data_IF_028102536158
#
_entry.id   IF_028102536158
#
_cell.length_a   1.000
_cell.length_b   1.000
_cell.length_c   1.000
_cell.angle_alpha   90.00
_cell.angle_beta   90.00
_cell.angle_gamma   90.00
#
_symmetry.space_group_name_H-M   'P 1'
#
loop_
_entity.id
_entity.type
_entity.pdbx_description
1 polymer ?
#
# COMPACT_ATOMS: atom_id res chain seq x y z
N UNK A 1 12.69 -11.75 -1.56
CA UNK A 1 11.15 -12.13 -0.79
C UNK A 1 11.25 -13.84 -0.42
N UNK A 2 10.61 -13.58 0.85
CA UNK A 2 10.07 -14.69 1.00
C UNK A 2 8.95 -15.49 0.77
N UNK A 3 8.66 -16.67 -0.07
CA UNK A 3 7.19 -17.02 -0.45
C UNK A 3 6.78 -17.27 0.50
N UNK A 4 5.32 -16.60 1.39
CA UNK A 4 4.72 -17.14 2.41
C UNK A 4 3.40 -17.83 1.28
N UNK A 5 3.40 -18.79 1.38
CA UNK A 5 2.70 -20.23 1.29
C UNK A 5 1.98 -20.38 1.86
N UNK A 6 0.46 -19.98 1.08
CA UNK A 6 -1.18 -19.88 1.56
C UNK A 6 -1.48 -20.98 2.89
N UNK A 7 -0.51 -21.92 2.76
CA UNK A 7 -0.93 -23.34 4.03
C UNK A 7 -0.22 -22.67 5.05
N UNK A 8 0.76 -21.72 5.45
CA UNK A 8 1.09 -20.97 6.86
C UNK A 8 -0.21 -20.30 7.59
N UNK A 9 -1.39 -19.93 7.14
CA UNK A 9 -2.09 -19.35 7.38
C UNK A 9 -2.51 -20.25 8.85
N UNK A 10 -2.58 -19.59 10.11
CA UNK A 10 -3.42 -19.87 11.50
C UNK A 10 -4.69 -20.25 11.64
N UNK A 11 -5.71 -20.57 12.04
CA UNK A 11 -7.00 -21.51 12.31
C UNK A 11 -8.10 -20.33 11.93
N UNK A 12 -9.56 -20.66 11.97
CA UNK A 12 -10.33 -19.64 11.48
C UNK A 12 -11.08 -18.70 12.34
N UNK A 13 -10.70 -19.18 13.73
CA UNK A 13 -11.60 -18.58 15.26
C UNK A 13 -11.04 -17.23 15.20
N UNK A 14 -9.53 -16.27 14.52
CA UNK A 14 -9.99 -14.92 14.85
C UNK A 14 -10.39 -14.09 13.61
N UNK A 15 -11.08 -13.21 13.83
CA UNK A 15 -11.63 -12.18 12.81
C UNK A 15 -10.57 -11.52 11.91
N UNK A 16 -10.32 -12.00 11.29
CA UNK A 16 -8.91 -11.89 9.85
C UNK A 16 -9.78 -10.47 9.04
N UNK A 17 -8.80 -9.31 8.49
CA UNK A 17 -9.29 -8.51 7.64
C UNK A 17 -8.43 -8.06 6.68
N UNK A 18 -8.08 -8.41 5.64
CA UNK A 18 -7.28 -7.50 4.74
C UNK A 18 -7.50 -6.30 4.24
N UNK A 19 -6.95 -5.61 4.46
CA UNK A 19 -6.99 -4.05 4.08
C UNK A 19 -5.85 -3.87 3.14
N UNK A 20 -6.59 -3.01 1.62
CA UNK A 20 -5.71 -2.91 1.01
C UNK A 20 -5.48 -1.36 0.81
N UNK A 21 -4.80 -0.43 0.04
CA UNK A 21 -4.78 0.72 -0.15
C UNK A 21 -3.50 1.33 -0.85
N UNK A 22 -3.79 1.60 -2.35
CA UNK A 22 -2.48 1.94 -3.37
C UNK A 22 -3.11 3.81 -3.51
N UNK A 23 -1.52 4.55 -3.49
CA UNK A 23 -1.84 5.69 -4.71
C UNK A 23 -1.04 5.50 -6.20
N UNK A 24 -2.12 5.27 -7.14
CA UNK A 24 -2.29 6.26 -7.90
C UNK A 24 -3.85 6.32 -8.73
N UNK A 25 -4.55 5.74 -8.49
CA UNK A 25 -5.57 5.01 -9.40
C UNK A 25 -4.71 3.70 -9.95
N UNK A 26 -3.53 3.52 -10.02
CA UNK A 26 -2.19 2.72 -10.51
C UNK A 26 -2.54 1.22 -9.72
N UNK A 27 -3.72 0.98 -9.48
CA UNK A 27 -3.24 -0.85 -9.33
C UNK A 27 -3.91 -1.02 -10.74
N UNK A 28 -2.78 -2.31 -11.13
CA UNK A 28 -3.16 -3.29 -12.16
C UNK A 28 -4.29 -4.86 -11.74
N UNK A 29 -5.42 -4.93 -11.80
CA UNK A 29 -5.76 -5.97 -11.44
C UNK A 29 -4.75 -7.39 -11.73
N UNK A 30 -4.45 -7.25 -12.94
CA UNK A 30 -3.88 -8.23 -13.61
C UNK A 30 -2.23 -8.50 -13.43
N UNK A 31 -1.81 -7.83 -12.67
CA UNK A 31 -0.14 -7.50 -12.08
C UNK A 31 0.26 -8.97 -11.42
N UNK A 32 1.53 -9.25 -12.02
CA UNK A 32 1.62 -10.34 -11.35
C UNK A 32 2.81 -10.25 -10.58
N UNK A 33 2.33 -10.39 -9.27
CA UNK A 33 3.78 -10.41 -7.75
C UNK A 33 4.68 -11.00 -7.94
N UNK A 34 4.71 -12.49 -8.94
CA UNK A 34 5.44 -13.31 -9.14
C UNK A 34 5.43 -14.06 -10.21
N UNK A 35 6.52 -14.39 -10.99
CA UNK A 35 6.08 -14.46 -12.25
C UNK A 35 7.37 -15.99 -12.96
N UNK A 36 7.11 -16.92 -11.75
CA UNK A 36 7.46 -18.01 -11.85
C UNK A 36 6.36 -19.01 -12.32
N UNK A 37 6.74 -20.52 -12.25
CA UNK A 37 6.15 -21.66 -13.48
C UNK A 37 4.33 -21.62 -13.04
N UNK A 38 3.86 -20.84 -11.57
CA UNK A 38 3.02 -20.31 -10.88
C UNK A 38 2.31 -18.52 -10.96
N UNK A 39 2.23 -18.02 -11.88
CA UNK A 39 1.83 -16.42 -11.64
C UNK A 39 1.03 -16.26 -10.51
N UNK A 40 1.46 -15.31 -9.18
CA UNK A 40 0.24 -14.77 -8.76
C UNK A 40 -0.18 -13.63 -9.02
N UNK A 41 -1.29 -13.04 -9.88
CA UNK A 41 -1.96 -12.31 -9.81
C UNK A 41 -2.96 -11.55 -9.00
N UNK A 42 -2.51 -10.30 -8.62
CA UNK A 42 -3.09 -9.06 -7.70
C UNK A 42 -4.65 -9.64 -7.59
N UNK A 43 -5.19 -9.57 -9.06
CA UNK A 43 -6.85 -9.58 -8.90
C UNK A 43 -7.04 -11.28 -8.13
N UNK A 44 -7.00 -11.90 -8.54
CA UNK A 44 -6.87 -13.64 -8.54
C UNK A 44 -6.98 -13.65 -6.97
N UNK A 45 -5.54 -13.63 -6.62
CA UNK A 45 -5.44 -13.94 -4.61
C UNK A 45 -6.01 -12.97 -4.16
N UNK A 46 -6.36 -11.22 -4.45
CA UNK A 46 -7.63 -10.70 -3.32
C UNK A 46 -9.05 -11.08 -3.72
N UNK A 47 -9.18 -12.00 -4.65
CA UNK A 47 -10.55 -12.27 -4.64
C UNK A 47 -10.84 -14.18 -4.09
N UNK A 48 -9.69 -14.72 -4.12
CA UNK A 48 -9.42 -15.92 -2.98
C UNK A 48 -9.59 -15.53 -1.98
N UNK A 49 -8.96 -14.35 -0.89
CA UNK A 49 -9.02 -14.39 0.08
C UNK A 49 -10.34 -13.28 0.43
N UNK A 50 -11.14 -12.77 -0.29
CA UNK A 50 -12.41 -12.20 -0.24
C UNK A 50 -13.47 -13.11 -0.45
N UNK A 51 -13.18 -14.29 -0.86
CA UNK A 51 -13.78 -15.45 -0.38
C UNK A 51 -13.53 -16.26 1.22
N UNK A 52 -13.25 -15.60 1.52
CA UNK A 52 -12.80 -16.29 3.42
C UNK A 52 -12.86 -15.27 4.57
N UNK A 53 -12.13 -13.85 4.20
CA UNK A 53 -12.13 -12.71 5.14
C UNK A 53 -12.40 -11.56 4.37
N UNK A 54 -13.08 -10.45 5.19
CA UNK A 54 -13.18 -8.91 3.99
C UNK A 54 -12.01 -8.64 3.59
N UNK A 55 -12.01 -8.32 2.55
CA UNK A 55 -10.85 -7.86 1.43
C UNK A 55 -11.55 -6.44 1.01
N UNK A 56 -10.46 -5.30 1.65
CA UNK A 56 -11.26 -3.82 1.73
C UNK A 56 -10.13 -2.94 0.11
N UNK A 57 -10.21 -2.46 -0.61
CA UNK A 57 -9.38 -1.47 -1.51
C UNK A 57 -9.86 -0.46 -1.66
N UNK A 58 -8.56 0.41 -1.40
CA UNK A 58 -9.33 2.01 -1.59
C UNK A 58 -8.12 2.44 -2.21
N UNK A 59 -8.36 3.17 -3.44
CA UNK A 59 -7.95 3.94 -4.79
C UNK A 59 -8.53 5.09 -4.27
N UNK A 60 -7.18 6.48 -4.68
CA UNK A 60 -7.38 7.62 -5.27
C UNK A 60 -8.46 7.25 -6.26
N UNK A 61 -9.21 8.32 -6.66
CA UNK A 61 -10.63 8.15 -7.43
C UNK A 61 -10.35 8.64 -8.57
N UNK A 62 -8.62 9.04 -9.03
CA UNK A 62 -7.87 9.40 -10.32
C UNK A 62 -8.83 10.80 -10.76
N UNK A 63 -7.67 11.55 -11.57
CA UNK A 63 -7.62 13.45 -12.00
C UNK A 63 -8.98 13.87 -12.34
N UNK A 64 -9.66 14.76 -11.89
CA UNK A 64 -11.13 15.10 -12.53
C UNK A 64 -10.88 15.68 -13.83
N UNK A 65 -9.54 16.41 -14.30
CA UNK A 65 -8.97 17.16 -15.40
C UNK A 65 -8.06 16.50 -15.91
N UNK A 66 -7.73 16.17 -17.56
CA UNK A 66 -7.30 15.56 -18.07
C UNK A 66 -5.71 15.92 -18.14
N UNK A 67 -5.19 16.43 -17.21
CA UNK A 67 -3.72 16.88 -17.24
C UNK A 67 -2.90 15.88 -16.21
N UNK A 68 -3.55 15.18 -15.75
CA UNK A 68 -2.50 13.84 -15.05
C UNK A 68 -3.65 12.31 -15.27
N UNK A 69 -2.65 11.42 -15.31
CA UNK A 69 -3.36 10.17 -15.34
C UNK A 69 -2.41 9.51 -13.97
N UNK A 70 -3.75 8.32 -13.81
CA UNK A 70 -5.16 8.19 -14.62
C UNK A 70 -6.37 8.83 -14.20
N UNK A 71 -7.11 9.04 -15.18
CA UNK A 71 -8.53 9.63 -14.77
C UNK A 71 -9.82 8.98 -14.26
N UNK A 72 -10.67 9.49 -13.69
CA UNK A 72 -11.58 9.21 -12.66
C UNK A 72 -12.65 8.11 -13.39
N UNK A 73 -12.60 8.04 -15.17
CA UNK A 73 -12.90 6.81 -16.35
C UNK A 73 -12.09 5.85 -15.90
N UNK A 74 -10.53 5.96 -15.61
CA UNK A 74 -9.59 4.68 -15.80
C UNK A 74 -9.73 4.01 -13.85
N UNK A 75 -9.66 4.80 -13.21
CA UNK A 75 -9.92 4.45 -11.75
C UNK A 75 -11.60 3.56 -11.64
N UNK A 76 -12.22 4.24 -12.21
CA UNK A 76 -13.57 3.27 -12.04
C UNK A 76 -13.61 1.61 -12.82
N UNK A 77 -13.21 1.66 -14.24
CA UNK A 77 -12.68 0.53 -14.63
C UNK A 77 -12.02 -0.49 -13.72
N UNK A 78 -11.13 0.38 -13.21
CA UNK A 78 -10.27 -0.71 -12.41
C UNK A 78 -10.52 -1.12 -11.07
N UNK A 79 -11.69 -0.17 -10.32
CA UNK A 79 -12.59 -1.30 -9.68
C UNK A 79 -13.43 -1.82 -9.60
N UNK A 80 -14.04 -1.71 -11.26
CA UNK A 80 -15.16 -2.33 -11.75
C UNK A 80 -14.48 -3.98 -12.20
N UNK A 81 -13.68 -3.75 -12.04
CA UNK A 81 -12.62 -4.89 -12.89
C UNK A 81 -12.44 -5.77 -11.69
N UNK A 82 -11.89 -5.21 -10.12
CA UNK A 82 -11.54 -5.62 -9.17
C UNK A 82 -12.98 -6.41 -8.58
N UNK A 83 -14.15 -6.10 -8.50
CA UNK A 83 -15.27 -6.33 -7.96
C UNK A 83 -16.38 -7.19 -8.78
N UNK A 84 -16.16 -7.52 -10.10
CA UNK A 84 -16.48 -8.23 -11.20
C UNK A 84 -16.34 -9.53 -11.00
N UNK A 85 -17.92 -10.11 -10.43
CA UNK A 85 -17.74 -11.43 -9.98
C UNK A 85 -16.77 -11.75 -8.60
N UNK A 86 -16.39 -10.95 -7.81
CA UNK A 86 -15.57 -11.22 -6.50
C UNK A 86 -16.42 -11.07 -5.44
N UNK A 87 -15.95 -10.97 -4.09
CA UNK A 87 -16.54 -10.18 -2.74
C UNK A 87 -15.65 -9.16 -2.58
N UNK A 88 -14.62 -8.72 -3.32
CA UNK A 88 -13.65 -7.56 -3.30
C UNK A 88 -14.55 -6.38 -3.11
N UNK A 89 -14.39 -5.75 -1.84
CA UNK A 89 -15.23 -4.33 -1.55
C UNK A 89 -13.86 -3.13 -2.34
N UNK A 90 -14.71 -2.12 -2.87
CA UNK A 90 -13.27 -1.37 -3.66
C UNK A 90 -14.26 0.10 -3.76
N UNK A 91 -13.54 1.02 -3.04
CA UNK A 91 -14.04 2.68 -3.00
C UNK A 91 -13.00 3.24 -3.53
N UNK A 92 -13.47 4.71 -3.92
CA UNK A 92 -12.41 5.49 -4.82
C UNK A 92 -13.05 6.68 -4.07
N UNK A 93 -11.55 7.04 -3.32
CA UNK A 93 -11.72 8.62 -2.75
C UNK A 93 -11.27 9.61 -3.26
N UNK A 94 -12.36 10.75 -3.69
CA UNK A 94 -12.55 11.80 -4.04
C UNK A 94 -11.97 13.17 -3.18
N UNK A 95 -11.48 12.94 -2.14
CA UNK A 95 -11.06 13.60 -1.35
C UNK A 95 -9.52 14.07 -1.47
N UNK A 96 -9.17 15.04 -2.80
CA UNK A 96 -7.98 15.39 -3.35
C UNK A 96 -8.18 17.59 -3.26
N UNK A 97 -7.49 18.00 -3.25
CA UNK A 97 -7.36 19.45 -3.34
C UNK A 97 -6.94 19.05 -4.71
N UNK A 98 -7.08 20.51 -5.57
CA UNK A 98 -6.76 20.55 -6.94
C UNK A 98 -5.66 20.40 -7.35
N UNK A 99 -5.14 19.59 -8.24
CA UNK A 99 -3.80 19.07 -8.87
C UNK A 99 -3.01 18.00 -7.29
N UNK A 100 -3.83 17.61 -6.75
CA UNK A 100 -3.15 16.81 -5.11
C UNK A 100 -3.61 15.36 -5.33
N UNK A 101 -2.93 14.51 -5.18
CA UNK A 101 -3.94 13.13 -5.02
C UNK A 101 -3.00 12.76 -3.44
N UNK A 102 -3.42 10.96 -3.47
CA UNK A 102 -3.21 10.35 -2.24
C UNK A 102 -1.93 9.98 -1.96
N UNK A 103 -0.96 10.28 -1.46
CA UNK A 103 0.26 9.18 -1.92
C UNK A 103 0.63 8.15 -0.85
N UNK A 104 -0.05 7.61 -0.16
CA UNK A 104 -0.13 6.43 0.33
C UNK A 104 0.06 4.87 -0.37
N UNK A 105 1.25 4.30 -0.23
CA UNK A 105 1.13 2.71 -0.83
C UNK A 105 0.76 2.09 0.60
N UNK A 106 0.17 1.33 0.97
CA UNK A 106 -0.18 0.15 2.04
C UNK A 106 -1.24 -0.27 2.63
N UNK A 107 -0.24 -1.44 2.54
CA UNK A 107 -1.38 -3.18 2.88
C UNK A 107 -1.37 -2.96 4.78
N UNK A 108 -2.21 -3.51 5.08
CA UNK A 108 -2.93 -3.85 6.17
C UNK A 108 -3.52 -5.40 6.26
N UNK A 109 -2.80 -6.48 7.09
CA UNK A 109 -3.29 -8.07 7.37
C UNK A 109 -4.01 -8.11 8.34
N UNK A 110 -4.63 -8.37 9.17
CA UNK A 110 -5.14 -8.88 10.27
C UNK A 110 -5.03 -7.96 11.24
N UNK A 111 -4.57 -6.75 11.28
CA UNK A 111 -4.12 -5.44 12.08
C UNK A 111 -2.94 -6.14 12.89
N UNK A 112 -1.87 -6.78 11.85
CA UNK A 112 -0.95 -7.43 12.84
C UNK A 112 0.32 -7.06 12.39
N UNK A 113 -0.12 -6.88 10.61
CA UNK A 113 1.32 -6.98 9.45
C UNK A 113 1.05 -5.58 8.91
N UNK A 114 1.79 -4.77 8.64
CA UNK A 114 1.60 -3.55 7.28
C UNK A 114 2.56 -3.95 6.41
N UNK A 115 2.47 -3.10 5.31
CA UNK A 115 3.30 -2.79 4.18
C UNK A 115 3.53 -1.93 3.88
N UNK A 116 4.32 -0.71 3.77
CA UNK A 116 4.69 0.82 3.63
C UNK A 116 5.75 1.17 2.77
N UNK A 117 5.49 2.01 1.72
CA UNK A 117 6.56 2.16 0.42
C UNK A 117 6.37 2.67 -0.59
N UNK A 118 7.28 3.31 -1.11
CA UNK A 118 6.96 3.82 -2.84
C UNK A 118 6.47 2.57 -3.66
N UNK A 119 6.25 1.39 -3.49
CA UNK A 119 6.40 0.26 -4.43
C UNK A 119 3.95 0.25 -4.37
N UNK A 120 4.10 0.90 -5.99
CA UNK A 120 2.70 0.21 -6.51
C UNK A 120 2.47 -1.25 -7.20
N UNK A 121 1.15 -1.55 -6.95
CA UNK A 121 1.13 -3.07 -7.42
C UNK A 121 0.50 -2.86 -9.01
N UNK A 122 1.34 -2.27 -10.22
CA UNK A 122 0.92 -2.07 -11.35
C UNK A 122 2.17 -2.15 -12.48
N UNK A 123 1.94 -2.00 -13.86
CA UNK A 123 2.04 -1.91 -14.63
C UNK A 123 2.19 -0.67 -15.56
N UNK A 124 1.36 0.41 -15.22
CA UNK A 124 1.10 1.62 -15.38
C UNK A 124 2.20 2.89 -16.11
N UNK A 125 3.02 3.18 -16.67
CA UNK A 125 3.86 3.90 -16.78
C UNK A 125 5.30 2.86 -16.38
N UNK A 126 5.22 1.83 -16.59
CA UNK A 126 6.59 0.78 -16.73
C UNK A 126 6.11 -0.05 -15.52
N UNK A 127 6.69 -1.19 -15.81
CA UNK A 127 6.86 -2.69 -14.80
C UNK A 127 7.06 -2.54 -12.88
N UNK A 128 6.53 -2.35 -12.09
CA UNK A 128 7.03 -2.06 -11.07
C UNK A 128 7.87 -3.15 -9.94
N UNK A 129 7.72 -4.49 -11.52
CA UNK A 129 7.95 -5.80 -10.68
C UNK A 129 9.80 -6.00 -11.28
N UNK A 130 10.91 -5.85 -10.38
CA UNK A 130 12.15 -5.89 -10.68
C UNK A 130 13.16 -6.85 -9.74
N UNK A 131 14.44 -6.90 -10.45
CA UNK A 131 15.13 -7.68 -9.27
C UNK A 131 16.54 -6.19 -9.47
N UNK A 132 17.21 -7.20 -8.65
CA UNK A 132 18.51 -5.72 -8.28
C UNK A 132 19.53 -5.86 -9.17
N UNK A 133 19.64 -6.32 -10.72
CA UNK A 133 20.34 -6.52 -11.74
C UNK A 133 19.95 -5.58 -12.54
N UNK A 134 18.11 -5.45 -12.34
CA UNK A 134 17.59 -4.20 -13.35
C UNK A 134 17.73 -4.57 -14.92
N UNK A 135 17.40 -6.07 -15.48
CA UNK A 135 17.41 -6.85 -16.58
C UNK A 135 17.12 -5.63 -17.77
N UNK A 136 17.76 -5.44 -18.33
CA UNK A 136 16.79 -4.73 -19.81
C UNK A 136 15.87 -5.23 -19.96
N UNK A 137 14.55 -4.47 -20.17
CA UNK A 137 13.35 -4.76 -20.81
C UNK A 137 12.74 -4.04 -22.11
N UNK A 138 13.40 -3.30 -22.50
CA UNK A 138 13.56 -2.14 -23.43
C UNK A 138 13.10 -0.71 -22.77
N UNK A 139 12.91 -1.17 -21.47
CA UNK A 139 12.35 0.59 -20.52
C UNK A 139 13.26 0.43 -19.45
N UNK A 140 13.64 1.73 -18.94
CA UNK A 140 14.04 1.68 -17.43
C UNK A 140 13.43 0.52 -16.64
N UNK A 141 15.02 0.10 -15.45
CA UNK A 141 14.70 -0.97 -14.36
C UNK A 141 13.85 -0.21 -13.52
N UNK A 142 12.81 -0.39 -12.38
CA UNK A 142 12.41 -0.13 -11.45
C UNK A 142 12.94 -0.06 -10.35
N UNK A 143 13.79 1.07 -9.49
CA UNK A 143 14.75 0.97 -8.04
C UNK A 143 13.78 1.67 -7.26
N UNK A 144 12.88 0.91 -5.52
CA UNK A 144 12.10 1.95 -5.42
C UNK A 144 12.33 0.58 -4.16
N UNK A 145 11.50 0.98 -2.57
CA UNK A 145 11.42 0.79 -1.49
C UNK A 145 10.62 0.13 -0.65
N UNK A 146 9.89 -0.51 -0.28
CA UNK A 146 8.71 -1.01 1.12
C UNK A 146 9.66 -1.58 2.11
N UNK A 147 9.09 -0.87 3.34
CA UNK A 147 9.09 -1.55 4.78
C UNK A 147 7.92 -2.70 5.31
N UNK A 148 8.35 -4.04 5.40
CA UNK A 148 6.98 -4.91 6.09
C UNK A 148 7.29 -4.22 7.75
N UNK A 149 6.26 -3.89 8.37
CA UNK A 149 6.13 -3.52 10.06
C UNK A 149 5.18 -4.69 10.42
N UNK A 150 5.77 -4.73 11.99
CA UNK A 150 5.07 -5.49 13.01
C UNK A 150 5.42 -5.04 14.24
N UNK A 151 4.63 -5.18 15.01
CA UNK A 151 4.53 -4.23 16.22
C UNK A 151 3.50 -2.93 16.70
N UNK A 152 3.13 -2.44 17.48
CA UNK A 152 2.40 -1.46 17.44
C UNK A 152 1.96 -0.29 16.44
N UNK A 153 3.26 -0.04 15.60
CA UNK A 153 2.79 0.80 14.64
C UNK A 153 1.82 0.26 13.15
N UNK A 154 1.51 -0.81 13.40
CA UNK A 154 0.72 -1.50 12.37
C UNK A 154 -0.80 -0.26 12.60
N UNK A 155 -0.82 -0.51 13.89
CA UNK A 155 -2.06 0.29 14.01
C UNK A 155 -2.43 1.53 13.50
N UNK A 156 -1.49 2.22 13.50
CA UNK A 156 -1.32 3.75 12.85
C UNK A 156 -1.35 3.79 11.38
N UNK A 157 -0.84 2.48 10.61
CA UNK A 157 -1.64 1.98 9.33
C UNK A 157 -2.99 1.81 9.23
N UNK A 158 -3.34 0.94 10.23
CA UNK A 158 -4.77 0.25 10.16
C UNK A 158 -5.80 1.91 10.51
N UNK A 159 -5.38 2.50 11.53
CA UNK A 159 -6.94 3.46 11.67
C UNK A 159 -6.80 4.50 10.72
N UNK A 160 -5.30 4.96 9.97
CA UNK A 160 -5.14 5.49 9.53
C UNK A 160 -5.99 4.93 8.07
N UNK A 161 -6.03 3.94 7.48
CA UNK A 161 -7.02 3.39 6.61
C UNK A 161 -8.62 3.41 7.15
N UNK A 162 -8.82 2.91 7.68
CA UNK A 162 -10.21 2.74 8.44
C UNK A 162 -10.80 4.08 8.76
N UNK A 163 -9.98 5.42 8.74
CA UNK A 163 -10.82 6.81 8.78
C UNK A 163 -10.71 7.09 7.74
N UNK A 164 -10.03 6.91 6.28
CA UNK A 164 -10.32 7.26 4.95
C UNK A 164 -11.22 6.62 4.26
N UNK A 165 -11.20 4.92 4.64
CA UNK A 165 -12.47 4.17 4.27
C UNK A 165 -13.84 4.59 5.06
N UNK A 166 -13.96 4.81 6.42
CA UNK A 166 -15.48 5.48 6.61
C UNK A 166 -15.81 7.17 5.98
N UNK A 167 -14.82 7.99 5.75
CA UNK A 167 -15.25 9.06 5.12
C UNK A 167 -15.26 8.99 4.05
N UNK A 168 -14.81 7.62 2.91
CA UNK A 168 -15.42 7.39 1.86
C UNK A 168 -16.48 6.90 1.45
N UNK A 169 -16.93 5.73 2.32
CA UNK A 169 -18.17 4.61 1.99
C UNK A 169 -19.28 4.52 3.08
N UNK A 170 -18.89 5.48 4.58
CA UNK A 170 -19.86 5.65 5.79
C UNK A 170 -19.38 4.82 6.23
N UNK A 171 -18.90 3.58 6.51
CA UNK A 171 -18.64 2.14 6.95
C UNK A 171 -17.69 2.28 8.14
N UNK A 172 -18.23 2.51 9.44
CA UNK A 172 -17.27 2.06 10.43
C UNK A 172 -16.75 0.85 10.10
N UNK A 173 -15.38 0.72 10.53
CA UNK A 173 -14.33 -0.45 10.78
C UNK A 173 -14.52 -0.91 12.18
N UNK A 174 -14.12 -2.10 12.51
CA UNK A 174 -13.64 -2.82 13.97
C UNK A 174 -12.97 -1.62 14.27
N UNK A 175 -12.86 -1.11 15.93
CA UNK A 175 -11.80 -0.80 16.60
C UNK A 175 -10.46 -1.35 16.35
N UNK A 176 -9.54 -1.00 15.63
CA UNK A 176 -8.16 -1.39 15.97
C UNK A 176 -7.20 -2.17 17.43
N UNK A 177 -7.53 -3.29 17.62
CA UNK A 177 -6.63 -3.44 18.94
C UNK A 177 -5.44 -3.81 18.87
N UNK A 178 -5.19 -3.05 19.69
CA UNK A 178 -3.08 -2.87 19.96
C UNK A 178 -2.65 -4.05 19.55
N UNK A 179 -1.48 -4.43 18.74
CA UNK A 179 -0.37 -5.23 18.44
C UNK A 179 0.36 -5.36 19.50
N UNK A 180 0.95 -6.68 19.70
CA UNK A 180 1.92 -7.25 20.92
C UNK A 180 3.00 -6.15 20.63
N UNK A 181 3.99 -5.91 20.97
CA UNK A 181 5.67 -5.46 20.67
C UNK A 181 6.08 -6.57 20.11
N UNK A 182 6.74 -6.15 19.06
CA UNK A 182 7.71 -7.22 18.04
C UNK A 182 8.96 -6.49 17.96
N UNK A 183 10.05 -6.95 17.60
CA UNK A 183 11.38 -6.25 17.61
C UNK A 183 12.09 -5.35 18.82
N UNK A 184 12.88 -4.78 18.37
CA UNK A 184 13.96 -4.14 19.08
C UNK A 184 14.20 -2.50 18.55
N UNK A 185 13.89 -2.51 17.31
CA UNK A 185 13.53 -0.92 16.90
C UNK A 185 12.22 -0.26 17.05
N UNK A 186 12.65 1.17 17.05
CA UNK A 186 11.40 1.80 17.25
C UNK A 186 11.36 2.71 16.17
N UNK A 187 9.63 2.72 15.64
CA UNK A 187 9.28 3.04 14.53
C UNK A 187 7.97 4.03 14.91
N UNK A 188 8.00 5.38 14.54
CA UNK A 188 7.01 6.03 13.99
C UNK A 188 5.79 5.87 13.04
N UNK A 189 4.95 5.74 12.88
CA UNK A 189 4.39 5.97 11.40
C UNK A 189 4.17 7.59 11.10
N UNK A 190 4.26 8.59 10.11
CA UNK A 190 4.61 9.64 9.66
C UNK A 190 3.46 9.50 8.44
N UNK A 191 2.51 10.94 8.21
CA UNK A 191 1.52 11.02 7.46
C UNK A 191 1.21 12.27 6.76
N UNK A 192 1.10 12.59 5.71
CA UNK A 192 1.23 13.86 5.50
C UNK A 192 -0.67 13.71 4.50
N UNK A 193 -1.49 14.42 4.82
CA UNK A 193 -2.42 14.85 5.13
C UNK A 193 -3.12 16.51 4.91
N UNK A 194 -3.53 16.93 4.21
CA UNK A 194 -4.22 18.01 4.23
C UNK A 194 -4.94 18.60 5.23
N UNK A 195 -5.16 19.43 5.73
CA UNK A 195 -5.73 20.06 6.91
C UNK A 195 -7.51 19.81 6.34
N UNK A 196 -8.47 19.57 7.20
CA UNK A 196 -10.10 19.74 7.05
C UNK A 196 -9.91 18.62 6.23
N UNK A 197 -9.55 17.82 5.17
CA UNK A 197 -9.48 16.74 4.64
C UNK A 197 -10.45 15.38 5.23
N UNK A 198 -10.55 14.74 6.24
CA UNK A 198 -10.79 13.85 7.36
C UNK A 198 -10.66 14.29 8.48
N UNK A 199 -11.55 13.32 9.04
CA UNK A 199 -11.71 14.32 10.81
C UNK A 199 -11.28 12.68 11.56
N UNK A 200 -9.98 13.65 11.91
CA UNK A 200 -8.72 13.25 12.66
C UNK A 200 -9.49 13.59 14.05
N UNK A 201 -9.25 12.22 15.04
CA UNK A 201 -8.85 12.24 16.33
C UNK A 201 -7.88 13.71 16.53
N UNK A 202 -8.43 14.18 18.13
CA UNK A 202 -6.93 15.04 18.55
C UNK A 202 -5.73 14.95 18.56
N UNK A 203 -5.72 13.55 19.19
CA UNK A 203 -4.18 12.64 19.46
C UNK A 203 -3.55 12.16 18.20
N UNK A 204 -4.15 12.23 17.08
CA UNK A 204 -3.45 11.89 15.62
C UNK A 204 -3.26 12.96 14.64
N UNK A 205 -2.87 14.04 15.26
CA UNK A 205 -2.98 15.40 14.65
C UNK A 205 -1.25 15.06 14.20
N UNK A 206 -0.61 14.61 13.68
CA UNK A 206 1.01 15.33 13.15
C UNK A 206 0.51 15.18 11.40
N UNK A 207 0.92 15.93 10.58
CA UNK A 207 1.11 16.12 9.72
C UNK A 207 2.62 17.04 8.93
N UNK A 208 3.18 16.90 9.59
CA UNK A 208 4.77 17.20 8.90
C UNK A 208 5.78 16.07 10.13
N UNK A 209 6.58 15.87 9.49
CA UNK A 209 7.42 15.67 9.98
C UNK A 209 8.51 16.27 11.12
N UNK A 210 8.02 17.03 12.26
CA UNK A 210 8.76 17.28 13.42
C UNK A 210 9.42 16.13 14.27
N UNK A 211 11.09 15.97 14.12
CA UNK A 211 11.45 15.50 14.77
C UNK A 211 11.55 16.08 16.56
N UNK A 212 10.50 15.52 17.06
CA UNK A 212 9.86 15.52 18.79
C UNK A 212 10.92 14.41 19.47
N UNK A 213 11.84 14.40 20.54
CA UNK A 213 11.96 13.36 21.35
C UNK A 213 10.72 12.87 22.04
N UNK A 214 10.18 11.63 21.46
CA UNK A 214 8.67 11.60 21.81
C UNK A 214 9.17 10.20 23.44
N UNK A 215 8.85 10.61 24.23
CA UNK A 215 8.54 9.90 25.48
C UNK A 215 7.54 8.70 25.48
N UNK A 216 7.34 7.96 24.00
CA UNK A 216 6.51 6.97 24.53
C UNK A 216 6.83 6.05 22.91
N UNK A 217 7.76 4.96 23.29
CA UNK A 217 8.39 4.26 22.58
C UNK A 217 7.67 3.24 22.51
N UNK A 218 7.01 2.87 21.00
CA UNK A 218 6.62 1.97 20.37
C UNK A 218 7.80 1.02 19.41
N UNK A 219 8.31 -0.01 20.17
CA UNK A 219 9.32 -1.25 19.62
C UNK A 219 7.96 -1.50 18.84
N UNK A 220 8.68 -1.73 17.55
CA UNK A 220 8.00 -2.48 16.11
C UNK A 220 9.15 -2.73 15.10
N UNK A 221 9.49 -4.22 14.69
CA UNK A 221 10.00 -5.15 13.91
C UNK A 221 9.93 -4.13 12.62
N UNK A 222 11.14 -3.91 11.85
CA UNK A 222 11.08 -3.56 10.47
C UNK A 222 12.01 -3.98 9.63
N UNK A 223 11.69 -5.02 8.60
CA UNK A 223 11.93 -5.63 7.18
C UNK A 223 12.29 -4.30 6.01
N UNK A 224 13.93 -4.17 6.19
CA UNK A 224 14.26 -3.49 4.86
C UNK A 224 14.76 -4.37 3.72
N UNK A 225 14.93 -4.17 2.68
CA UNK A 225 16.06 -4.85 2.14
C UNK A 225 17.48 -4.16 2.21
N UNK A 226 18.75 -5.35 2.52
CA UNK A 226 20.07 -5.05 3.27
C UNK A 226 20.87 -4.26 2.49
N UNK A 227 21.15 -3.77 1.49
CA UNK A 227 22.14 -3.47 0.63
C UNK A 227 22.06 -2.19 -0.34
N UNK A 228 22.58 -0.96 -0.18
CA UNK A 228 22.42 -0.08 -1.04
C UNK A 228 23.57 -0.60 -2.27
N UNK A 229 22.66 -0.45 -3.30
CA UNK A 229 23.55 -0.68 -5.07
C UNK A 229 23.81 1.09 -5.01
N UNK A 230 25.72 1.30 -5.12
CA UNK A 230 25.95 2.52 -5.72
C UNK A 230 25.18 3.00 -6.98
N UNK A 231 24.86 4.37 -7.32
CA UNK A 231 24.83 4.98 -8.57
C UNK A 231 25.77 5.04 -9.61
N UNK A 232 25.43 3.95 -10.15
CA UNK A 232 26.14 4.54 -11.75
C UNK A 232 25.88 5.68 -12.21
N UNK A 233 26.40 6.69 -12.40
CA UNK A 233 26.23 7.49 -13.38
C UNK A 233 26.72 7.18 -14.87
N UNK A 234 25.35 7.46 -15.98
CA UNK A 234 25.80 6.96 -17.20
C UNK A 234 26.38 8.08 -17.98
N UNK A 235 27.77 7.40 -18.34
CA UNK A 235 28.88 8.67 -18.79
C UNK A 235 29.44 7.90 -20.07
N UNK A 236 28.94 7.17 -20.87
CA UNK A 236 29.46 6.63 -21.74
C UNK A 236 29.51 7.94 -23.09
N UNK A 237 30.31 8.34 -23.95
CA UNK A 237 30.40 8.80 -24.72
C UNK A 237 30.94 8.42 -25.94
N UNK A 238 30.16 7.65 -26.73
CA UNK A 238 30.72 7.23 -28.51
C UNK A 238 31.81 8.42 -28.91
N UNK A 239 33.09 7.78 -29.15
CA UNK A 239 33.88 8.09 -30.20
C UNK A 239 33.26 8.18 -31.46
N UNK A 240 33.73 8.58 -32.46
CA UNK A 240 33.03 8.89 -34.16
C UNK A 240 33.55 7.82 -34.64
#
# INVERSE_FOLDING_TARGET
MVPMHCRQWPSPSEKRECTFMSRAGDLTPDFTLTRGARPIVVRQLLAEVAARIPVRVLLWAGAPLPVLRPWRGDVRKIRDRLMAGTQIQCALDARERPLHCHHEKTIVIDNRIAFVGGIDLTSFNGDRWDGQGHPPRGAAGWHDVAARIAGPAVRDAADNFAMRWEATTGEVLPPVTQPSLAGDIEVQLVRTVPNGMYRMAPARRFSTARVVPSRASNRTSVHLPREPVPLVAGGDRHPA
#
